data_IF_487472346139
#
_entry.id   IF_487472346139
#
_cell.length_a   1.000
_cell.length_b   1.000
_cell.length_c   1.000
_cell.angle_alpha   90.00
_cell.angle_beta   90.00
_cell.angle_gamma   90.00
#
_symmetry.space_group_name_H-M   'P 1'
#
loop_
_entity.id
_entity.type
_entity.pdbx_description
1 polymer ?
#
# COMPACT_ATOMS: atom_id res chain seq x y z
N UNK A 1 -17.62 -7.16 -17.92
CA UNK A 1 -16.23 -6.83 -18.09
C UNK A 1 -15.73 -7.25 -19.31
N UNK A 2 -15.67 -8.73 -19.24
CA UNK A 2 -15.50 -9.46 -20.66
C UNK A 2 -15.78 -9.32 -21.86
N UNK A 3 -17.22 -8.75 -21.72
CA UNK A 3 -17.80 -8.86 -23.28
C UNK A 3 -17.70 -7.59 -24.28
N UNK A 4 -17.14 -5.93 -23.26
CA UNK A 4 -16.89 -4.92 -23.39
C UNK A 4 -15.69 -4.81 -23.75
N UNK A 5 -14.71 -6.09 -23.40
CA UNK A 5 -13.33 -6.15 -23.63
C UNK A 5 -13.20 -6.77 -25.23
N UNK A 6 -14.12 -7.97 -25.26
CA UNK A 6 -14.32 -8.70 -26.72
C UNK A 6 -14.88 -7.62 -27.85
N UNK A 7 -15.68 -7.05 -27.48
CA UNK A 7 -15.94 -5.65 -28.54
C UNK A 7 -15.18 -4.96 -28.95
N UNK A 8 -14.45 -3.77 -27.94
CA UNK A 8 -13.23 -3.13 -27.93
C UNK A 8 -12.01 -3.45 -28.93
N UNK A 9 -11.68 -5.07 -28.38
CA UNK A 9 -10.36 -6.04 -29.39
C UNK A 9 -10.58 -6.07 -30.74
N UNK A 10 -11.58 -6.80 -30.89
CA UNK A 10 -12.54 -7.05 -32.06
C UNK A 10 -12.64 -5.85 -32.89
N UNK A 11 -13.40 -4.58 -32.36
CA UNK A 11 -13.42 -3.42 -33.13
C UNK A 11 -12.37 -2.39 -33.77
N UNK A 12 -10.86 -3.09 -32.92
CA UNK A 12 -9.52 -2.42 -32.77
C UNK A 12 -8.82 -2.90 -33.62
N UNK A 13 -8.90 -4.30 -33.46
CA UNK A 13 -7.89 -5.43 -33.81
C UNK A 13 -6.72 -5.30 -33.17
N UNK A 14 -6.74 -5.23 -31.41
CA UNK A 14 -5.89 -4.63 -30.61
C UNK A 14 -6.59 -5.77 -29.33
N UNK A 15 -5.33 -6.71 -28.67
CA UNK A 15 -5.65 -6.98 -27.60
C UNK A 15 -5.22 -5.90 -26.49
N UNK A 16 -5.81 -6.30 -25.63
CA UNK A 16 -6.41 -5.29 -24.47
C UNK A 16 -5.39 -6.24 -22.91
N UNK A 17 -4.03 -5.78 -22.25
CA UNK A 17 -3.75 -6.78 -21.20
C UNK A 17 -4.19 -5.39 -20.03
N UNK A 18 -5.51 -5.87 -19.56
CA UNK A 18 -6.26 -4.99 -18.67
C UNK A 18 -6.03 -6.12 -17.27
N UNK A 19 -5.67 -5.31 -16.04
CA UNK A 19 -5.49 -5.80 -14.74
C UNK A 19 -6.99 -4.59 -14.27
N UNK A 20 -7.67 -5.63 -13.23
CA UNK A 20 -8.61 -4.86 -12.34
C UNK A 20 -8.33 -5.33 -10.78
N UNK A 21 -7.79 -4.41 -10.26
CA UNK A 21 -7.55 -4.40 -8.99
C UNK A 21 -8.36 -2.81 -8.12
N UNK A 22 -8.13 -3.16 -6.74
CA UNK A 22 -9.14 -2.53 -5.74
C UNK A 22 -7.78 -1.75 -4.98
N UNK A 23 -8.78 -0.49 -4.08
CA UNK A 23 -7.75 0.48 -3.46
C UNK A 23 -8.24 -0.61 -1.67
N UNK A 24 -6.98 -0.70 -0.88
CA UNK A 24 -7.12 -1.10 0.72
C UNK A 24 -7.09 -0.12 1.01
N UNK A 25 -8.41 0.49 1.34
CA UNK A 25 -8.04 1.77 1.96
C UNK A 25 -9.35 2.12 3.21
N UNK A 26 -10.29 1.41 3.19
CA UNK A 26 -10.78 0.64 5.14
C UNK A 26 -10.53 -0.58 5.31
N UNK A 27 -10.55 -0.57 6.74
CA UNK A 27 -10.08 -1.31 8.15
C UNK A 27 -10.60 -2.79 7.38
N UNK A 28 -11.99 -2.80 7.18
CA UNK A 28 -12.71 -3.86 6.83
C UNK A 28 -12.35 -4.83 5.66
N UNK A 29 -11.39 -4.27 4.40
CA UNK A 29 -11.00 -4.64 3.39
C UNK A 29 -10.03 -4.90 3.60
N UNK A 30 -9.06 -4.47 4.26
CA UNK A 30 -8.10 -5.23 5.05
C UNK A 30 -8.39 -6.42 5.48
N UNK A 31 -8.78 -6.73 6.80
CA UNK A 31 -9.45 -7.81 7.16
C UNK A 31 -10.20 -8.74 6.08
N UNK A 32 -10.80 -8.56 5.51
CA UNK A 32 -11.73 -9.35 4.63
C UNK A 32 -11.21 -9.41 3.08
N UNK A 33 -9.57 -9.72 3.06
CA UNK A 33 -9.02 -9.01 1.77
C UNK A 33 -8.90 -10.53 0.92
N UNK A 34 -8.70 -11.73 2.00
CA UNK A 34 -8.99 -12.83 0.83
C UNK A 34 -10.30 -13.06 0.01
N UNK A 35 -11.27 -12.69 0.28
CA UNK A 35 -12.68 -12.20 -0.50
C UNK A 35 -12.71 -11.36 -1.28
N UNK A 36 -11.74 -10.09 -1.19
CA UNK A 36 -11.29 -9.45 -2.69
C UNK A 36 -10.65 -10.13 -3.30
N UNK A 37 -9.47 -10.50 -3.01
CA UNK A 37 -8.62 -11.32 -3.95
C UNK A 37 -9.04 -12.11 -5.15
N UNK A 38 -10.18 -12.71 -4.81
CA UNK A 38 -11.03 -13.93 -6.06
C UNK A 38 -11.16 -13.04 -7.11
N UNK A 39 -11.44 -11.53 -6.96
CA UNK A 39 -11.54 -10.97 -8.31
C UNK A 39 -10.68 -9.90 -8.13
N UNK A 40 -9.88 -9.06 -7.62
CA UNK A 40 -8.96 -8.13 -7.81
C UNK A 40 -7.61 -9.44 -8.35
N UNK A 41 -6.96 -8.53 -8.79
CA UNK A 41 -5.76 -8.99 -9.46
C UNK A 41 -4.66 -7.91 -9.25
N UNK A 42 -4.94 -7.15 -8.52
CA UNK A 42 -3.83 -6.40 -7.71
C UNK A 42 -4.50 -5.57 -6.45
N UNK A 43 -3.30 -5.14 -5.29
CA UNK A 43 -4.06 -4.25 -4.39
C UNK A 43 -2.87 -3.04 -4.55
N UNK A 44 -3.69 -1.79 -4.10
CA UNK A 44 -2.99 -0.46 -3.58
C UNK A 44 -3.22 -0.07 -2.20
N UNK A 45 -2.76 -0.27 -1.61
CA UNK A 45 -3.41 0.88 0.06
C UNK A 45 -3.28 1.76 -0.30
N UNK A 46 -4.40 2.45 -0.26
CA UNK A 46 -4.40 3.75 0.46
C UNK A 46 -4.55 4.25 1.59
N UNK A 47 -3.21 4.51 1.70
CA UNK A 47 -3.12 4.81 3.46
C UNK A 47 -3.44 5.91 4.48
N UNK A 48 -3.61 7.06 3.37
CA UNK A 48 -4.10 8.06 4.14
C UNK A 48 -5.89 7.62 4.77
N UNK A 49 -6.26 7.36 3.83
CA UNK A 49 -7.69 6.37 4.35
C UNK A 49 -7.70 5.40 5.09
N UNK A 50 -7.23 4.46 5.17
CA UNK A 50 -6.57 3.37 5.91
C UNK A 50 -5.96 4.60 7.55
N UNK A 51 -5.22 5.05 7.42
CA UNK A 51 -4.44 5.90 8.80
C UNK A 51 -5.95 6.51 9.30
N UNK A 52 -6.68 6.85 8.51
CA UNK A 52 -8.21 8.10 9.03
C UNK A 52 -8.87 7.02 9.82
N UNK A 53 -9.22 5.43 8.80
CA UNK A 53 -10.03 4.70 9.67
C UNK A 53 -9.28 3.99 10.91
N UNK A 54 -8.18 3.83 10.97
CA UNK A 54 -7.61 2.84 11.84
C UNK A 54 -7.54 3.57 13.06
N UNK A 55 -7.03 5.26 13.24
CA UNK A 55 -6.81 6.29 13.92
C UNK A 55 -8.48 6.76 14.63
N UNK A 56 -9.46 6.87 14.12
CA UNK A 56 -10.66 7.34 14.07
C UNK A 56 -10.09 8.81 13.90
N UNK A 57 -9.48 9.43 12.83
CA UNK A 57 -8.86 11.10 12.96
C UNK A 57 -9.23 10.95 11.37
N UNK A 58 -10.48 12.30 11.72
CA UNK A 58 -10.52 12.94 10.80
C UNK A 58 -9.58 13.97 9.93
N UNK A 59 -8.70 13.82 8.82
CA UNK A 59 -7.49 14.43 8.68
C UNK A 59 -7.40 16.02 8.80
N UNK A 60 -8.77 16.55 8.49
CA UNK A 60 -8.72 17.95 7.82
C UNK A 60 -8.84 18.48 9.65
N UNK A 61 -9.84 17.48 10.66
CA UNK A 61 -9.59 18.16 12.10
C UNK A 61 -8.57 18.21 12.41
N UNK A 62 -8.22 16.94 12.98
CA UNK A 62 -6.67 16.95 13.39
C UNK A 62 -5.64 17.60 13.54
N UNK A 63 -5.08 17.67 12.03
CA UNK A 63 -4.13 18.39 11.87
C UNK A 63 -3.70 19.85 12.44
N UNK A 64 -4.99 20.65 12.88
CA UNK A 64 -5.38 22.17 13.29
C UNK A 64 -5.62 22.03 14.58
N UNK A 65 -5.82 21.13 15.24
CA UNK A 65 -6.76 20.72 16.47
C UNK A 65 -5.91 20.25 17.97
N UNK A 66 -5.53 19.02 17.56
CA UNK A 66 -4.47 18.28 18.63
C UNK A 66 -3.78 17.41 18.57
N UNK A 67 -3.22 17.28 17.06
CA UNK A 67 -1.85 16.41 16.65
C UNK A 67 -0.52 17.21 17.06
N UNK A 68 -0.79 18.19 16.98
CA UNK A 68 0.25 19.17 17.56
C UNK A 68 0.54 19.01 19.28
N UNK A 69 -0.26 19.21 19.80
CA UNK A 69 -0.02 18.62 21.46
C UNK A 69 0.01 16.86 21.62
N UNK A 70 -0.64 16.60 20.68
CA UNK A 70 0.31 15.21 20.82
C UNK A 70 1.31 14.49 20.86
N UNK A 71 1.76 15.32 19.72
CA UNK A 71 3.07 15.22 19.27
C UNK A 71 4.55 15.87 20.50
N UNK A 72 3.78 17.27 20.68
CA UNK A 72 4.56 18.11 22.15
C UNK A 72 4.68 17.01 23.57
N UNK A 73 3.57 16.32 23.71
CA UNK A 73 3.09 15.53 24.67
C UNK A 73 3.77 14.08 24.61
N UNK A 74 4.61 13.94 23.67
CA UNK A 74 4.88 12.92 22.92
C UNK A 74 4.01 11.57 22.98
N UNK A 75 2.82 11.59 22.88
CA UNK A 75 1.87 10.28 22.80
C UNK A 75 1.52 9.81 21.63
N UNK A 76 2.28 10.54 20.46
CA UNK A 76 2.33 10.05 19.11
C UNK A 76 3.46 10.48 18.66
N UNK A 77 4.60 9.04 18.46
CA UNK A 77 6.04 9.44 18.18
C UNK A 77 6.18 10.10 16.89
N UNK A 78 5.14 10.44 15.77
CA UNK A 78 5.88 10.97 14.46
C UNK A 78 4.01 11.13 14.26
N UNK A 79 3.61 12.01 13.18
CA UNK A 79 2.14 12.19 12.65
C UNK A 79 2.41 10.90 11.63
N UNK A 80 1.06 10.45 12.01
CA UNK A 80 1.23 8.78 11.27
C UNK A 80 0.13 8.83 9.89
N UNK A 81 -0.36 10.60 9.09
CA UNK A 81 -0.18 11.34 7.82
C UNK A 81 0.96 10.70 7.27
N UNK A 82 1.76 11.24 7.57
CA UNK A 82 3.96 11.21 6.94
C UNK A 82 4.26 10.52 7.00
N UNK A 83 4.56 9.31 8.39
CA UNK A 83 5.25 8.10 8.28
C UNK A 83 4.41 7.27 8.79
N UNK A 84 4.47 5.94 8.32
CA UNK A 84 3.14 5.03 8.65
C UNK A 84 3.74 4.45 10.09
N UNK A 85 2.35 4.37 10.85
CA UNK A 85 2.11 3.26 11.91
C UNK A 85 2.55 2.31 11.45
N UNK A 86 3.27 1.54 11.82
CA UNK A 86 3.64 0.65 11.89
C UNK A 86 2.86 -0.75 12.66
N UNK A 87 2.34 0.00 14.04
CA UNK A 87 1.94 -1.17 14.65
C UNK A 87 0.45 -1.63 14.42
N UNK A 88 -0.25 -0.02 14.19
CA UNK A 88 -1.77 -0.08 13.87
C UNK A 88 -2.03 -0.22 12.30
N UNK A 89 -1.53 0.39 11.63
CA UNK A 89 -1.66 0.61 10.32
C UNK A 89 -0.99 -0.12 9.34
N UNK A 90 0.13 -0.14 9.69
CA UNK A 90 1.33 -1.49 9.52
C UNK A 90 0.30 -2.98 9.61
N UNK A 91 -0.04 -3.05 10.45
CA UNK A 91 -0.72 -4.50 10.84
C UNK A 91 -1.30 -4.96 9.84
N UNK A 92 -2.49 -3.90 9.75
CA UNK A 92 -3.27 -4.14 8.65
C UNK A 92 -2.99 -4.12 7.42
N UNK A 93 -2.13 -3.88 6.88
CA UNK A 93 -1.35 -3.90 5.91
C UNK A 93 -0.94 -5.33 5.71
N UNK A 94 -0.36 -5.97 6.69
CA UNK A 94 0.66 -7.08 7.17
C UNK A 94 -0.77 -8.13 6.51
N UNK A 95 -2.05 -8.06 6.84
CA UNK A 95 -3.12 -8.50 7.37
C UNK A 95 -3.57 -8.92 5.97
N UNK A 96 -3.98 -7.62 5.12
CA UNK A 96 -4.33 -7.61 3.77
C UNK A 96 -3.11 -7.91 2.55
N UNK A 97 -1.86 -8.19 2.52
CA UNK A 97 -0.88 -9.05 1.95
C UNK A 97 -1.26 -10.52 2.21
N UNK A 98 -1.35 -10.65 3.46
CA UNK A 98 -1.30 -12.29 3.72
C UNK A 98 -2.43 -12.86 2.89
N UNK A 99 -3.69 -12.30 3.75
CA UNK A 99 -4.83 -12.54 2.97
C UNK A 99 -5.33 -12.82 1.63
N UNK A 100 -4.89 -11.64 1.11
CA UNK A 100 -4.54 -11.70 -0.65
C UNK A 100 -3.86 -12.44 -1.27
N UNK A 101 -2.39 -12.68 -0.84
CA UNK A 101 -1.60 -13.47 -1.27
C UNK A 101 -1.83 -15.27 -1.35
N UNK A 102 -2.29 -14.91 -0.46
CA UNK A 102 -3.33 -16.75 -0.08
C UNK A 102 -4.17 -17.21 -1.12
N UNK A 103 -4.50 -16.52 -1.83
CA UNK A 103 -5.38 -16.81 -2.86
C UNK A 103 -4.73 -16.64 -4.31
N UNK A 104 -3.95 -15.23 -4.12
CA UNK A 104 -3.39 -14.80 -5.65
C UNK A 104 -1.97 -15.10 -4.71
N UNK A 105 -1.11 -15.83 -5.18
CA UNK A 105 0.53 -15.98 -4.38
C UNK A 105 1.50 -15.37 -5.50
N UNK A 106 0.92 -14.22 -6.24
CA UNK A 106 1.95 -13.38 -6.85
C UNK A 106 1.11 -12.27 -7.32
N UNK A 107 0.17 -12.02 -5.95
CA UNK A 107 -0.57 -10.73 -6.30
C UNK A 107 0.22 -9.35 -6.41
N UNK A 108 -0.18 -8.54 -7.07
CA UNK A 108 1.03 -7.15 -7.21
C UNK A 108 0.16 -6.42 -5.81
N UNK A 109 1.00 -5.77 -5.30
CA UNK A 109 0.59 -5.06 -3.86
C UNK A 109 1.29 -3.72 -3.85
N UNK A 110 1.11 -2.66 -4.15
CA UNK A 110 1.25 -1.08 -4.28
C UNK A 110 0.71 -0.45 -2.56
N UNK A 111 1.31 0.88 -2.89
CA UNK A 111 1.13 1.68 -1.73
C UNK A 111 0.78 2.83 -2.46
N UNK A 112 0.08 3.77 -2.45
CA UNK A 112 -0.18 5.17 -2.57
C UNK A 112 -0.34 5.96 -1.56
N UNK A 113 -0.50 7.68 -1.63
CA UNK A 113 -0.78 8.52 -0.57
C UNK A 113 0.71 9.03 -0.38
N UNK A 114 0.92 9.72 1.22
CA UNK A 114 1.94 10.46 1.27
C UNK A 114 3.07 9.31 2.00
N UNK A 115 2.62 8.33 2.65
CA UNK A 115 3.65 7.72 2.95
C UNK A 115 4.35 7.10 1.40
N UNK A 116 3.80 6.70 0.31
CA UNK A 116 4.80 6.46 -0.74
C UNK A 116 6.39 7.11 -0.94
N UNK A 117 6.13 8.12 -0.28
CA UNK A 117 7.27 9.03 -0.69
C UNK A 117 8.46 9.04 0.64
N UNK A 118 7.51 8.69 2.09
CA UNK A 118 8.38 8.88 2.77
C UNK A 118 9.73 7.57 3.74
N UNK A 119 10.78 8.04 3.45
CA UNK A 119 11.87 7.40 3.48
C UNK A 119 11.32 5.61 4.45
N UNK A 120 10.70 5.94 5.82
CA UNK A 120 10.90 5.04 6.99
C UNK A 120 9.56 4.59 6.15
N UNK A 121 8.41 4.78 5.73
CA UNK A 121 7.14 4.00 5.55
C UNK A 121 7.81 3.30 4.10
N UNK A 122 8.52 3.83 3.32
CA UNK A 122 9.04 2.79 2.23
C UNK A 122 9.97 1.69 2.74
N UNK A 123 10.98 1.52 3.38
CA UNK A 123 11.54 0.56 4.36
C UNK A 123 10.49 -0.39 4.70
N UNK A 124 9.44 0.41 5.09
CA UNK A 124 8.60 -0.85 6.00
C UNK A 124 8.17 -1.41 4.86
N UNK A 125 7.55 -0.99 4.04
CA UNK A 125 7.13 -1.83 2.43
C UNK A 125 8.01 -2.32 2.13
N UNK A 126 9.30 -2.16 1.74
CA UNK A 126 10.16 -3.33 1.33
C UNK A 126 10.11 -4.14 2.14
N UNK A 127 10.07 -4.24 3.58
CA UNK A 127 10.08 -5.47 4.35
C UNK A 127 8.76 -6.32 4.36
N UNK A 128 7.89 -5.59 4.65
CA UNK A 128 6.87 -6.33 4.06
C UNK A 128 6.56 -7.09 2.58
N UNK A 129 7.77 -6.64 2.23
CA UNK A 129 7.53 -7.16 0.92
C UNK A 129 6.35 -7.13 -0.61
N UNK A 130 6.30 -5.34 -0.44
CA UNK A 130 5.10 -4.74 -1.19
C UNK A 130 6.16 -4.68 -2.52
N UNK A 131 5.49 -4.69 -4.04
CA UNK A 131 5.75 -4.86 -5.29
C UNK A 131 6.45 -3.17 -5.81
N UNK A 132 5.68 -2.36 -5.38
CA UNK A 132 6.24 -0.41 -5.66
C UNK A 132 5.33 0.20 -4.40
N UNK A 133 5.82 1.69 -4.42
CA UNK A 133 5.70 2.51 -4.13
C UNK A 133 5.01 3.87 -5.33
N UNK A 134 3.84 4.62 -4.71
CA UNK A 134 3.79 5.57 -5.49
C UNK A 134 3.79 6.66 -4.75
N UNK A 135 4.31 7.84 -5.17
CA UNK A 135 4.64 8.70 -4.43
C UNK A 135 4.17 9.91 -5.67
N UNK A 136 4.13 11.44 -5.04
CA UNK A 136 3.86 12.66 -5.51
C UNK A 136 5.11 12.83 -6.98
N UNK A 137 5.16 13.25 -7.78
CA UNK A 137 6.12 13.78 -8.74
C UNK A 137 7.36 14.00 -8.24
N UNK A 138 7.35 15.13 -7.30
CA UNK A 138 8.77 15.67 -6.83
C UNK A 138 8.87 14.99 -5.62
N UNK A 139 8.44 13.75 -5.28
CA UNK A 139 8.94 13.03 -3.88
C UNK A 139 9.58 11.83 -4.70
N UNK A 140 9.07 11.39 -6.13
CA UNK A 140 9.91 10.17 -6.33
C UNK A 140 11.30 9.87 -6.73
N UNK A 141 12.51 10.99 -6.86
CA UNK A 141 13.72 11.02 -6.57
C UNK A 141 14.35 10.30 -4.79
N UNK A 142 13.23 10.92 -4.16
CA UNK A 142 13.02 10.33 -2.89
C UNK A 142 13.30 8.88 -2.62
N UNK A 143 11.70 8.47 -3.33
CA UNK A 143 11.20 7.10 -3.23
C UNK A 143 12.07 6.00 -3.71
N UNK A 144 13.00 6.58 -5.08
CA UNK A 144 14.11 5.94 -5.44
C UNK A 144 15.36 5.54 -4.42
N UNK A 145 15.65 6.24 -3.94
CA UNK A 145 16.95 6.32 -3.09
C UNK A 145 16.29 5.63 -1.52
N UNK A 146 15.67 5.63 -1.37
CA UNK A 146 14.93 5.12 0.20
C UNK A 146 14.82 3.74 -0.02
N UNK A 147 14.34 3.14 -1.50
CA UNK A 147 13.68 2.01 -1.50
C UNK A 147 15.20 1.35 -2.16
N UNK A 148 16.63 1.73 -2.65
CA UNK A 148 17.97 1.28 -2.55
C UNK A 148 18.35 0.83 -1.17
N UNK A 149 18.09 1.89 -0.91
CA UNK A 149 18.98 1.67 0.43
C UNK A 149 18.23 0.50 1.40
N UNK A 150 16.95 0.50 1.43
CA UNK A 150 16.00 -0.67 1.74
C UNK A 150 16.44 -1.92 1.32
N UNK A 151 16.68 -1.70 0.11
CA UNK A 151 17.19 -3.35 -0.76
C UNK A 151 18.65 -3.66 -0.08
N UNK A 152 19.42 -2.37 0.20
CA UNK A 152 20.54 -2.80 0.62
C UNK A 152 20.66 -2.98 2.61
N UNK A 153 20.04 -2.98 2.82
CA UNK A 153 20.05 -2.82 4.51
C UNK A 153 19.40 -4.11 5.14
N UNK A 154 18.19 -4.44 3.86
CA UNK A 154 17.29 -5.68 3.93
C UNK A 154 17.10 -6.49 2.35
N UNK A 155 18.75 -6.98 2.43
CA UNK A 155 18.72 -7.97 1.41
C UNK A 155 17.61 -9.37 1.51
N UNK A 156 16.66 -9.25 0.40
CA UNK A 156 16.05 -10.24 -0.15
C UNK A 156 16.60 -11.57 0.05
N UNK A 157 16.02 -12.56 1.38
CA UNK A 157 16.91 -14.02 0.96
C UNK A 157 16.74 -15.03 -0.55
N UNK A 158 17.72 -14.91 -0.93
CA UNK A 158 17.48 -15.49 -2.46
C UNK A 158 16.36 -16.32 -2.30
N UNK A 159 15.35 -16.81 -3.33
CA UNK A 159 14.38 -18.33 -3.28
C UNK A 159 15.22 -19.07 -3.86
N UNK A 160 15.45 -20.00 -3.10
CA UNK A 160 16.28 -21.42 -3.11
C UNK A 160 15.34 -21.99 -4.18
N UNK A 161 16.10 -22.21 -5.74
CA UNK A 161 15.59 -22.72 -6.50
C UNK A 161 15.02 -23.66 -6.25
N UNK A 162 14.19 -24.42 -6.01
CA UNK A 162 13.54 -25.59 -5.82
C UNK A 162 14.01 -26.57 -7.16
N UNK A 163 15.07 -26.97 -6.95
CA UNK A 163 15.66 -28.32 -7.59
C UNK A 163 14.59 -29.66 -7.70
#
# INVERSE_FOLDING_TARGET
MTELKKKTETKHKMKLKINFGTMIEVVRAALTANELADTAEFFSFGTNDLTQGTFSFSREDVEGKFLPEYMEKELLERNPFQSIDVNGVGSLIRIGITAGRSIRKNMEVGICGEHGGDPSSIKFCHGEGLSYVSASPHRIPIAIVAAAQAAIEQPKKAKKKKK
#
